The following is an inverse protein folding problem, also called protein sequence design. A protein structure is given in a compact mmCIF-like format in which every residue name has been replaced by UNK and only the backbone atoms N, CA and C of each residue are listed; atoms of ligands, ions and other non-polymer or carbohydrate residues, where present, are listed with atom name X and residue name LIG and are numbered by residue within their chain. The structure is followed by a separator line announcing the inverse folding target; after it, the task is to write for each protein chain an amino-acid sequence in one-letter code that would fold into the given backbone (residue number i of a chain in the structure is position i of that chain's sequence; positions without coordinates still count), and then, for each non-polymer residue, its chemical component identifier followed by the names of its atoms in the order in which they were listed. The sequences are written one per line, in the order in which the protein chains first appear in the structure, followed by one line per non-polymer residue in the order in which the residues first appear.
data_IF_664317667472
#
_entry.id   IF_664317667472
#
_cell.length_a   1.000
_cell.length_b   1.000
_cell.length_c   1.000
_cell.angle_alpha   90.00
_cell.angle_beta   90.00
_cell.angle_gamma   90.00
#
_symmetry.space_group_name_H-M   'P 1'
#
loop_
_entity.id
_entity.type
_entity.pdbx_description
1 polymer ?
#
# COMPACT_ATOMS: atom_id res chain seq x y z
N UNK A 1 -41.24 1.00 41.81
CA UNK A 1 -40.21 1.81 41.77
C UNK A 1 -39.18 1.56 41.11
N UNK A 2 -39.39 1.34 39.90
CA UNK A 2 -38.10 1.00 38.57
C UNK A 2 -38.54 1.82 37.73
N UNK A 3 -39.38 2.78 37.52
CA UNK A 3 -39.54 3.66 36.36
C UNK A 3 -38.78 4.59 36.19
N UNK A 4 -37.89 5.35 36.92
CA UNK A 4 -37.37 6.56 37.03
C UNK A 4 -35.85 6.45 35.68
N UNK A 5 -35.42 5.34 36.25
CA UNK A 5 -33.71 4.57 35.73
C UNK A 5 -33.95 4.56 33.75
N UNK A 6 -35.33 4.30 33.12
CA UNK A 6 -35.37 4.51 32.12
C UNK A 6 -35.73 5.95 30.66
N UNK A 7 -36.49 6.69 32.32
CA UNK A 7 -36.68 7.78 31.68
C UNK A 7 -35.14 8.26 31.51
N UNK A 8 -34.42 8.73 32.60
CA UNK A 8 -33.27 9.33 32.44
C UNK A 8 -32.07 8.92 31.25
N UNK A 9 -32.33 7.62 31.38
CA UNK A 9 -31.45 6.71 30.00
C UNK A 9 -31.93 7.64 28.30
N UNK A 10 -32.85 7.62 28.24
CA UNK A 10 -33.78 8.34 27.00
C UNK A 10 -33.43 10.15 27.06
N UNK A 11 -33.55 10.75 27.96
CA UNK A 11 -32.72 11.93 28.39
C UNK A 11 -31.13 11.93 28.11
N UNK A 12 -30.26 10.86 28.35
CA UNK A 12 -29.35 10.88 27.77
C UNK A 12 -28.86 10.84 26.41
N UNK A 13 -29.54 9.66 26.04
CA UNK A 13 -29.44 9.82 24.44
C UNK A 13 -30.03 10.88 23.28
N UNK A 14 -31.33 11.07 23.72
CA UNK A 14 -31.60 12.10 23.15
C UNK A 14 -31.11 13.71 22.90
N UNK A 15 -29.97 13.97 24.54
CA UNK A 15 -29.36 14.86 24.77
C UNK A 15 -27.95 15.34 23.73
N UNK A 16 -27.64 14.00 23.61
CA UNK A 16 -26.07 13.50 23.01
C UNK A 16 -26.23 12.96 21.46
N UNK A 17 -27.44 13.68 20.74
CA UNK A 17 -28.20 13.29 19.37
C UNK A 17 -28.47 15.17 18.77
N UNK A 18 -28.01 15.76 19.69
CA UNK A 18 -28.82 17.54 18.94
C UNK A 18 -27.23 18.18 18.83
N UNK A 19 -26.40 17.66 18.52
CA UNK A 19 -25.14 18.34 18.41
C UNK A 19 -24.51 18.16 17.21
N UNK A 20 -24.40 17.07 16.79
CA UNK A 20 -23.87 16.49 15.93
C UNK A 20 -24.33 16.45 14.13
N UNK A 21 -26.01 16.28 14.10
CA UNK A 21 -26.52 16.26 12.67
C UNK A 21 -25.95 17.50 11.98
N UNK A 22 -25.69 19.05 12.36
CA UNK A 22 -25.65 20.10 12.25
C UNK A 22 -23.86 20.04 11.56
N UNK A 23 -23.12 19.57 12.26
CA UNK A 23 -22.13 19.53 11.85
C UNK A 23 -21.33 18.69 10.47
N UNK A 24 -22.55 17.38 10.42
CA UNK A 24 -22.12 16.37 9.26
C UNK A 24 -22.94 17.49 7.83
N UNK A 25 -24.11 18.19 8.09
CA UNK A 25 -24.29 18.88 7.17
C UNK A 25 -23.56 20.23 7.27
N UNK A 26 -23.12 20.69 7.71
CA UNK A 26 -22.09 21.88 7.06
C UNK A 26 -20.68 21.25 6.35
N UNK A 27 -19.98 20.08 7.28
CA UNK A 27 -19.11 19.28 6.44
C UNK A 27 -19.64 18.68 5.10
N UNK A 28 -20.72 18.09 5.30
CA UNK A 28 -21.60 17.93 3.76
C UNK A 28 -21.27 18.64 2.41
N UNK A 29 -21.92 20.38 2.99
CA UNK A 29 -22.38 21.64 2.85
C UNK A 29 -20.76 21.57 2.03
N UNK A 30 -19.67 21.98 2.69
CA UNK A 30 -18.51 22.39 2.48
C UNK A 30 -17.90 21.42 1.38
N UNK A 31 -17.87 20.43 1.61
CA UNK A 31 -17.62 19.00 0.44
C UNK A 31 -18.07 19.68 -0.70
N UNK A 32 -18.91 19.73 -0.82
CA UNK A 32 -19.79 19.75 -2.07
C UNK A 32 -19.65 20.77 -2.87
N UNK A 33 -19.63 22.38 -1.91
CA UNK A 33 -19.04 23.61 -2.41
C UNK A 33 -17.72 23.64 -2.78
N UNK A 34 -16.54 22.74 -2.50
CA UNK A 34 -15.40 23.02 -2.44
C UNK A 34 -14.66 21.97 -3.67
N UNK A 35 -15.53 21.23 -3.89
CA UNK A 35 -14.98 19.69 -4.71
C UNK A 35 -15.45 20.36 -5.87
N UNK A 36 -16.85 21.24 -5.48
CA UNK A 36 -16.73 21.66 -7.75
C UNK A 36 -15.66 22.71 -7.88
N UNK A 37 -15.08 23.23 -7.33
CA UNK A 37 -14.16 24.25 -7.80
C UNK A 37 -12.98 23.61 -7.80
N UNK A 38 -12.91 22.14 -7.23
CA UNK A 38 -11.45 21.37 -7.61
C UNK A 38 -11.79 19.89 -8.03
N UNK A 39 -12.58 20.17 -9.08
CA UNK A 39 -13.05 18.77 -10.18
C UNK A 39 -11.14 18.77 -10.79
N UNK A 40 -10.46 17.94 -10.88
CA UNK A 40 -9.58 17.70 -11.95
C UNK A 40 -10.31 16.77 -13.08
N UNK A 41 -10.38 17.44 -13.86
CA UNK A 41 -11.17 16.85 -15.15
C UNK A 41 -9.70 16.06 -15.33
N UNK A 42 -10.74 14.08 -15.38
CA UNK A 42 -9.99 13.33 -15.91
C UNK A 42 -8.82 12.45 -15.43
N UNK A 43 -9.34 10.97 -15.34
CA UNK A 43 -8.52 10.09 -16.18
C UNK A 43 -9.30 8.41 -16.04
N UNK A 44 -9.86 8.44 -17.30
CA UNK A 44 -10.11 6.87 -17.28
C UNK A 44 -9.00 6.37 -17.64
N UNK A 45 -7.97 5.68 -16.62
CA UNK A 45 -7.61 4.39 -16.97
C UNK A 45 -7.86 3.43 -16.64
N UNK A 46 -8.35 2.97 -18.08
CA UNK A 46 -8.48 1.52 -18.46
C UNK A 46 -7.13 0.75 -18.02
N UNK A 47 -7.35 -0.01 -17.06
CA UNK A 47 -6.56 -1.36 -17.16
C UNK A 47 -5.70 -1.24 -18.28
N UNK A 48 -4.43 -0.92 -17.95
CA UNK A 48 -3.17 -1.39 -19.01
C UNK A 48 -2.28 -2.46 -17.98
N UNK A 49 -2.68 -3.65 -17.39
CA UNK A 49 -1.39 -4.82 -17.62
C UNK A 49 0.24 -4.18 -17.85
N UNK A 50 0.68 -4.10 -16.98
CA UNK A 50 1.96 -3.83 -16.72
C UNK A 50 2.66 -5.15 -17.87
N UNK A 51 2.20 -4.83 -19.06
CA UNK A 51 3.27 -5.32 -20.65
C UNK A 51 4.94 -4.80 -20.17
N UNK A 52 5.68 -5.90 -19.19
CA UNK A 52 6.82 -6.45 -19.97
C UNK A 52 7.47 -4.64 -20.41
N UNK A 53 7.72 -3.51 -19.30
CA UNK A 53 9.16 -2.87 -19.71
C UNK A 53 10.32 -2.90 -18.56
N UNK A 54 11.26 -3.94 -19.10
CA UNK A 54 12.28 -3.92 -17.85
C UNK A 54 13.02 -2.42 -18.25
N UNK A 55 12.38 -2.04 -16.68
CA UNK A 55 12.85 -0.78 -16.09
C UNK A 55 14.20 -1.19 -15.64
N UNK A 56 15.07 -0.59 -15.79
CA UNK A 56 16.33 -0.96 -14.87
C UNK A 56 16.41 0.61 -13.70
N UNK A 57 15.25 1.38 -13.98
CA UNK A 57 15.20 1.67 -12.54
C UNK A 57 14.72 1.36 -10.98
N UNK A 58 15.90 1.85 -10.69
CA UNK A 58 16.10 0.85 -9.10
C UNK A 58 14.85 1.50 -8.14
N UNK A 59 13.72 0.34 -8.08
CA UNK A 59 12.93 0.04 -7.32
C UNK A 59 14.02 -0.04 -5.67
N UNK A 60 14.33 1.06 -5.34
CA UNK A 60 14.35 1.18 -3.76
C UNK A 60 13.27 1.19 -2.78
N UNK A 61 12.53 0.04 -2.34
CA UNK A 61 11.69 -0.13 -1.70
C UNK A 61 11.52 -1.44 -1.18
N UNK A 62 12.38 -1.07 0.23
CA UNK A 62 12.46 -1.45 1.12
C UNK A 62 14.09 -2.42 1.48
N UNK A 63 14.09 -2.25 2.86
CA UNK A 63 15.78 -2.60 3.73
C UNK A 63 14.96 -4.32 3.25
N UNK A 64 15.89 -4.87 2.79
CA UNK A 64 15.76 -6.17 2.25
C UNK A 64 16.64 -7.11 3.20
N UNK A 65 15.82 -8.63 3.43
CA UNK A 65 15.97 -8.82 5.22
C UNK A 65 16.61 -10.12 4.01
N UNK A 66 17.17 -11.31 5.31
CA UNK A 66 17.46 -12.65 4.82
C UNK A 66 16.53 -13.19 5.32
N UNK A 67 15.79 -13.84 4.22
CA UNK A 67 14.45 -14.58 4.56
C UNK A 67 14.23 -15.93 4.20
N UNK A 68 15.68 -16.49 3.94
CA UNK A 68 16.34 -18.16 3.27
C UNK A 68 15.30 -18.06 2.36
N UNK A 69 16.16 -17.38 1.17
CA UNK A 69 15.81 -17.40 -0.44
C UNK A 69 17.09 -17.61 -0.50
N UNK A 70 16.99 -19.12 -1.62
CA UNK A 70 18.24 -19.33 -2.05
C UNK A 70 18.11 -19.84 -3.59
N UNK A 71 16.98 -19.39 -4.31
CA UNK A 71 16.90 -19.97 -5.51
C UNK A 71 15.89 -18.50 -6.21
N UNK A 72 16.03 -18.34 -7.70
CA UNK A 72 16.16 -17.06 -7.90
C UNK A 72 14.73 -16.88 -7.98
N UNK A 73 13.69 -18.01 -8.15
CA UNK A 73 12.45 -17.67 -8.69
C UNK A 73 11.72 -17.40 -6.95
N UNK A 74 12.67 -17.03 -6.16
CA UNK A 74 12.23 -16.72 -4.68
C UNK A 74 12.23 -15.36 -4.76
N UNK A 75 13.29 -14.53 -5.19
CA UNK A 75 13.29 -13.34 -5.86
C UNK A 75 12.32 -12.53 -6.27
N UNK A 76 12.16 -10.74 -5.87
CA UNK A 76 11.59 -10.48 -7.02
C UNK A 76 12.00 -9.35 -7.81
N UNK A 77 13.65 -8.98 -7.55
CA UNK A 77 14.12 -8.03 -8.53
C UNK A 77 15.26 -8.26 -8.67
N UNK A 78 16.11 -7.67 -8.97
CA UNK A 78 18.17 -7.79 -9.40
C UNK A 78 18.53 -7.34 -8.18
N UNK A 79 17.83 -5.94 -7.59
CA UNK A 79 18.70 -5.53 -6.50
C UNK A 79 18.47 -6.55 -5.68
N UNK A 80 17.22 -7.18 -5.09
CA UNK A 80 17.03 -8.08 -3.92
C UNK A 80 18.13 -9.22 -4.28
N UNK A 81 17.91 -9.40 -5.09
CA UNK A 81 18.80 -11.15 -5.65
C UNK A 81 20.52 -10.44 -5.32
N UNK A 82 20.80 -9.72 -5.56
CA UNK A 82 22.13 -8.80 -5.63
C UNK A 82 22.01 -8.55 -3.74
N UNK A 83 21.57 -8.34 -3.31
CA UNK A 83 21.55 -7.85 -1.61
C UNK A 83 21.46 -9.56 -1.04
N UNK A 84 20.81 -10.58 -1.34
CA UNK A 84 20.99 -11.88 -0.74
C UNK A 84 22.23 -12.35 -1.24
N UNK A 85 22.66 -12.35 -2.58
CA UNK A 85 24.31 -13.21 -2.59
C UNK A 85 25.26 -12.19 -1.59
N UNK A 86 25.01 -11.26 -1.15
CA UNK A 86 25.88 -10.45 -0.70
C UNK A 86 26.23 -10.14 0.71
N UNK A 87 24.83 -10.47 0.93
CA UNK A 87 23.97 -10.62 2.88
C UNK A 87 23.51 -11.69 3.31
N UNK A 88 23.28 -12.76 2.75
CA UNK A 88 22.87 -13.60 3.11
C UNK A 88 23.85 -14.73 2.60
N UNK A 89 24.20 -16.26 4.02
CA UNK A 89 24.85 -17.04 4.00
C UNK A 89 23.67 -18.91 2.91
N UNK A 90 24.29 -18.81 1.79
CA UNK A 90 23.81 -20.25 1.63
C UNK A 90 23.03 -20.22 0.19
N UNK A 91 23.09 -18.91 -0.60
CA UNK A 91 22.39 -18.65 -1.55
C UNK A 91 23.00 -19.42 -2.64
N UNK A 92 21.85 -19.67 -3.59
CA UNK A 92 22.68 -20.78 -5.08
C UNK A 92 21.91 -19.82 -5.78
N UNK A 93 21.99 -19.13 -6.24
CA UNK A 93 21.52 -17.89 -7.24
C UNK A 93 22.96 -17.23 -8.29
N UNK A 94 23.98 -17.38 -8.31
CA UNK A 94 25.33 -17.23 -9.13
C UNK A 94 25.68 -18.31 -9.07
N UNK A 95 25.72 -18.85 -10.31
CA UNK A 95 26.16 -19.99 -11.08
C UNK A 95 27.56 -20.10 -11.52
N UNK A 96 27.55 -19.28 -11.87
CA UNK A 96 29.08 -18.76 -12.76
C UNK A 96 30.02 -18.32 -11.87
N UNK A 97 29.54 -17.09 -10.72
CA UNK A 97 30.31 -16.43 -9.88
C UNK A 97 31.17 -15.17 -10.22
N UNK A 98 30.13 -14.55 -11.20
CA UNK A 98 30.37 -13.46 -11.70
C UNK A 98 30.25 -12.46 -10.98
N UNK A 99 29.21 -12.41 -10.24
CA UNK A 99 28.80 -11.54 -9.33
C UNK A 99 26.86 -10.76 -9.83
N UNK A 100 26.73 -11.47 -11.10
CA UNK A 100 25.41 -11.28 -11.17
C UNK A 100 24.49 -12.09 -11.16
N UNK A 101 23.76 -12.65 -9.78
CA UNK A 101 22.62 -13.58 -9.23
C UNK A 101 21.51 -13.49 -10.84
N UNK A 102 20.98 -14.40 -11.09
CA UNK A 102 19.30 -14.65 -12.04
C UNK A 102 19.26 -13.68 -13.01
N UNK A 103 20.32 -13.72 -14.01
CA UNK A 103 20.49 -13.46 -15.30
C UNK A 103 19.40 -13.64 -15.76
N UNK A 104 19.06 -15.18 -16.12
CA UNK A 104 17.88 -15.19 -16.56
C UNK A 104 16.16 -14.77 -15.94
N UNK A 105 16.29 -14.02 -15.45
CA UNK A 105 14.59 -14.00 -14.49
C UNK A 105 14.52 -12.59 -14.22
N UNK A 106 15.82 -11.99 -13.41
CA UNK A 106 15.82 -10.65 -13.05
C UNK A 106 16.54 -9.82 -13.47
N UNK A 107 18.11 -10.16 -13.23
CA UNK A 107 19.37 -9.56 -13.73
C UNK A 107 19.84 -9.90 -15.21
N UNK A 108 18.54 -9.35 -15.97
CA UNK A 108 18.50 -9.48 -17.64
C UNK A 108 19.46 -7.91 -17.94
N UNK A 109 20.23 -7.92 -19.14
CA UNK A 109 20.77 -6.95 -20.01
C UNK A 109 20.16 -6.55 -20.64
#
# INVERSE_FOLDING_TARGET
MFLPLVSFIFLFVHWKTAAKPFLITLLGIAILFFGALFAPTGQNIAKLTPATAHDNSIKMNGTFQCSGKIYCSEMSSCAEAKFYLRNCPGTKMDGNNDGIPCEKQWCRN
#
